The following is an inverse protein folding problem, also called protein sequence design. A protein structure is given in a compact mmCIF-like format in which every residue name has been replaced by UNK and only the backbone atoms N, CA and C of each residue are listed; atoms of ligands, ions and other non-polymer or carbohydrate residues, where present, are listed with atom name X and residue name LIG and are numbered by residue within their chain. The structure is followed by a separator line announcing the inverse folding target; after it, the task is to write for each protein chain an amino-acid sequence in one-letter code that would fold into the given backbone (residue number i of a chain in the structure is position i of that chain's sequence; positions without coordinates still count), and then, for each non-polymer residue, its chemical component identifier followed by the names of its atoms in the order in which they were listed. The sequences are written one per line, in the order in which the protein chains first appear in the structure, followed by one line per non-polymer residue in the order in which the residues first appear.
data_IF_824694273694
#
_entry.id   IF_824694273694
#
_cell.length_a   1.000
_cell.length_b   1.000
_cell.length_c   1.000
_cell.angle_alpha   90.00
_cell.angle_beta   90.00
_cell.angle_gamma   90.00
#
_symmetry.space_group_name_H-M   'P 1'
#
loop_
_entity.id
_entity.type
_entity.pdbx_description
1 polymer ?
#
# COMPACT_ATOMS: atom_id res chain seq x y z
N UNK A 1 -1.22 -17.95 20.80
CA UNK A 1 -0.79 -18.95 19.86
C UNK A 1 -2.65 -19.05 18.89
N UNK A 2 -2.34 -18.99 17.67
CA UNK A 2 -3.80 -18.93 16.42
C UNK A 2 -3.46 -20.35 16.06
N UNK A 3 -4.26 -20.54 15.16
CA UNK A 3 -4.67 -21.27 13.96
C UNK A 3 -4.54 -20.79 12.95
N UNK A 4 -4.27 -21.76 11.72
CA UNK A 4 -4.33 -20.59 10.64
C UNK A 4 -5.58 -20.58 9.83
N UNK A 5 -6.71 -20.92 10.60
CA UNK A 5 -8.02 -20.69 10.33
C UNK A 5 -8.33 -18.74 10.73
N UNK A 6 -8.20 -18.66 12.13
CA UNK A 6 -8.13 -17.18 12.75
C UNK A 6 -6.91 -16.46 12.18
N UNK A 7 -6.00 -16.51 11.60
CA UNK A 7 -5.07 -15.67 11.02
C UNK A 7 -5.25 -15.59 9.95
N UNK A 8 -6.37 -16.54 8.87
CA UNK A 8 -7.28 -16.38 7.75
C UNK A 8 -8.01 -14.86 8.46
N UNK A 9 -8.94 -15.20 8.95
CA UNK A 9 -9.95 -14.25 9.32
C UNK A 9 -9.54 -13.31 9.92
N UNK A 10 -8.41 -13.23 11.03
CA UNK A 10 -7.97 -11.48 11.54
C UNK A 10 -7.10 -10.78 10.12
N UNK A 11 -6.63 -11.25 9.32
CA UNK A 11 -5.72 -10.96 8.15
C UNK A 11 -6.22 -10.86 6.74
N UNK A 12 -7.56 -11.21 6.49
CA UNK A 12 -8.68 -11.64 5.46
C UNK A 12 -7.99 -12.51 4.49
N UNK A 13 -6.82 -13.11 5.08
CA UNK A 13 -5.84 -13.67 3.85
C UNK A 13 -6.82 -14.85 3.55
N UNK A 14 -6.96 -15.42 2.28
CA UNK A 14 -7.10 -17.32 2.14
C UNK A 14 -5.92 -18.04 2.85
N UNK A 15 -6.76 -19.34 3.29
CA UNK A 15 -5.24 -20.26 3.93
C UNK A 15 -4.72 -20.57 3.20
N UNK A 16 -4.98 -20.62 1.71
CA UNK A 16 -3.96 -21.14 0.45
C UNK A 16 -2.48 -19.82 0.60
N UNK A 17 -3.07 -18.87 0.74
CA UNK A 17 -2.15 -17.76 1.22
C UNK A 17 -1.11 -17.70 1.95
N UNK A 18 -1.61 -17.89 3.07
CA UNK A 18 -1.17 -18.10 3.98
C UNK A 18 -0.21 -19.98 4.51
N UNK A 19 -0.54 -20.33 3.59
CA UNK A 19 -0.19 -21.85 3.51
C UNK A 19 1.38 -21.69 2.31
N UNK A 20 0.80 -20.68 1.36
CA UNK A 20 1.82 -20.58 0.35
C UNK A 20 3.19 -19.38 1.07
N UNK A 21 2.96 -18.82 1.62
CA UNK A 21 4.19 -17.77 2.31
C UNK A 21 5.03 -18.69 3.37
N UNK A 22 4.34 -19.30 4.28
CA UNK A 22 5.26 -20.65 4.67
C UNK A 22 5.80 -21.77 3.84
N UNK A 23 5.26 -21.76 2.83
CA UNK A 23 5.71 -22.69 1.93
C UNK A 23 6.97 -22.35 1.33
N UNK A 24 7.10 -20.76 1.14
CA UNK A 24 7.70 -19.56 0.99
C UNK A 24 9.28 -19.40 1.51
N UNK A 25 9.06 -20.09 3.09
CA UNK A 25 10.36 -19.78 3.84
C UNK A 25 9.21 -18.27 4.74
N UNK A 26 8.66 -17.95 4.52
CA UNK A 26 8.52 -16.58 5.24
C UNK A 26 8.24 -16.62 6.61
N UNK A 27 8.25 -17.81 7.33
CA UNK A 27 7.54 -18.05 8.77
C UNK A 27 8.82 -18.92 9.40
N UNK A 28 10.38 -18.64 9.46
CA UNK A 28 11.30 -19.75 9.86
C UNK A 28 11.15 -20.36 11.54
N UNK A 29 10.60 -19.81 12.12
CA UNK A 29 10.03 -19.92 13.81
C UNK A 29 8.89 -20.90 14.09
N UNK A 30 7.65 -21.39 12.62
CA UNK A 30 6.43 -21.54 12.87
C UNK A 30 6.58 -22.58 13.62
N UNK A 31 5.83 -22.74 15.09
CA UNK A 31 5.76 -23.73 15.53
C UNK A 31 4.73 -24.90 15.12
N UNK A 32 5.11 -26.18 15.58
CA UNK A 32 4.19 -27.25 15.11
C UNK A 32 3.21 -27.57 16.33
N UNK A 33 1.93 -28.04 16.38
CA UNK A 33 1.69 -28.70 17.57
C UNK A 33 0.83 -29.75 17.24
N UNK A 34 0.76 -31.08 17.24
CA UNK A 34 0.18 -31.95 17.07
C UNK A 34 0.19 -32.27 15.41
N UNK A 35 1.45 -31.85 14.69
CA UNK A 35 1.14 -31.44 13.18
C UNK A 35 0.56 -30.36 12.44
N UNK A 36 0.00 -29.49 13.71
CA UNK A 36 -0.53 -28.14 13.11
C UNK A 36 0.19 -27.07 13.43
N UNK A 37 0.32 -25.96 12.44
CA UNK A 37 0.43 -25.03 12.56
C UNK A 37 0.02 -24.26 13.24
N UNK A 38 0.98 -23.31 14.46
CA UNK A 38 0.44 -22.72 15.48
C UNK A 38 1.08 -21.15 15.46
N UNK A 39 0.19 -20.03 15.21
CA UNK A 39 0.99 -18.56 15.16
C UNK A 39 1.35 -18.18 16.19
N UNK A 40 2.09 -17.39 16.42
CA UNK A 40 2.39 -16.96 17.63
C UNK A 40 2.50 -15.09 17.29
N UNK A 41 2.33 -14.05 18.28
CA UNK A 41 2.41 -12.92 18.03
C UNK A 41 3.63 -12.29 17.30
N UNK A 42 5.20 -13.04 17.69
CA UNK A 42 6.28 -12.92 16.58
C UNK A 42 5.87 -13.28 14.80
N UNK A 43 4.97 -14.32 14.42
CA UNK A 43 4.12 -14.83 13.34
C UNK A 43 3.22 -13.85 12.98
N UNK A 44 2.39 -12.94 13.49
CA UNK A 44 1.60 -11.89 13.21
C UNK A 44 2.04 -10.85 13.12
N UNK A 45 3.15 -10.07 13.96
CA UNK A 45 4.07 -9.03 13.55
C UNK A 45 4.58 -9.33 12.31
N UNK A 46 5.60 -10.63 12.28
CA UNK A 46 6.23 -10.91 10.63
C UNK A 46 5.17 -10.99 9.53
N UNK A 47 3.93 -11.22 9.90
CA UNK A 47 3.20 -11.33 8.52
C UNK A 47 2.25 -9.56 8.25
N UNK A 48 2.01 -8.39 9.29
CA UNK A 48 1.88 -7.61 9.38
C UNK A 48 3.07 -6.56 8.10
N UNK A 49 4.15 -7.21 8.63
CA UNK A 49 5.26 -6.73 7.38
C UNK A 49 4.97 -7.22 6.27
N UNK A 50 5.30 -8.58 6.08
CA UNK A 50 5.33 -9.17 4.73
C UNK A 50 3.55 -8.74 4.16
N UNK A 51 2.75 -8.51 4.84
CA UNK A 51 1.38 -7.71 3.86
C UNK A 51 1.62 -6.62 3.49
N UNK A 52 2.30 -5.06 4.22
CA UNK A 52 3.03 -4.06 4.24
C UNK A 52 4.19 -4.15 2.92
N UNK A 53 4.96 -5.04 2.67
CA UNK A 53 6.26 -4.60 1.50
C UNK A 53 5.32 -5.28 0.41
N UNK A 54 4.22 -6.17 0.54
CA UNK A 54 3.76 -6.44 -0.51
C UNK A 54 3.09 -5.89 -1.41
N UNK A 55 2.51 -4.97 -0.22
CA UNK A 55 1.47 -3.97 -1.03
C UNK A 55 2.01 -2.90 -1.48
N UNK A 56 3.70 -2.82 -1.16
CA UNK A 56 4.32 -1.58 -1.92
C UNK A 56 4.74 -1.82 -2.99
N UNK A 57 4.39 -3.36 -3.55
CA UNK A 57 4.93 -3.45 -4.82
C UNK A 57 6.49 -4.65 -4.79
N UNK A 58 7.07 -5.15 -3.34
CA UNK A 58 7.71 -6.12 -3.39
C UNK A 58 7.13 -7.58 -3.99
N UNK A 59 8.01 -8.13 -4.49
CA UNK A 59 7.91 -9.49 -4.80
C UNK A 59 8.09 -10.61 -3.77
N UNK A 60 8.28 -11.52 -3.44
CA UNK A 60 7.67 -12.53 -2.48
C UNK A 60 9.33 -13.43 -2.31
N UNK A 61 9.82 -13.25 -3.33
CA UNK A 61 11.54 -13.58 -3.40
C UNK A 61 12.44 -12.46 -2.30
N UNK A 62 12.05 -10.86 -2.70
CA UNK A 62 12.65 -10.09 -1.70
C UNK A 62 12.00 -9.70 -0.52
N UNK A 63 10.99 -10.28 -0.08
CA UNK A 63 10.15 -10.37 1.00
C UNK A 63 10.77 -11.43 1.83
N UNK A 64 11.12 -12.44 1.34
CA UNK A 64 11.96 -13.59 1.67
C UNK A 64 13.66 -13.26 1.89
N UNK A 65 13.87 -12.65 1.03
CA UNK A 65 15.61 -12.11 1.53
C UNK A 65 15.42 -11.02 2.82
N UNK A 66 14.15 -10.33 3.32
CA UNK A 66 14.06 -9.25 3.88
C UNK A 66 13.81 -10.30 5.51
N UNK A 67 12.81 -11.74 5.22
CA UNK A 67 12.94 -12.62 6.23
C UNK A 67 14.17 -13.12 6.78
N UNK A 68 15.04 -13.50 5.84
CA UNK A 68 16.07 -14.43 6.41
C UNK A 68 16.89 -13.48 6.99
N UNK A 69 17.60 -11.91 6.19
CA UNK A 69 18.29 -10.93 7.20
C UNK A 69 17.73 -10.89 8.56
N UNK A 70 16.10 -10.97 8.90
CA UNK A 70 15.81 -10.55 9.92
C UNK A 70 16.32 -11.45 10.99
N UNK A 71 16.31 -13.10 10.45
CA UNK A 71 16.78 -14.40 11.30
C UNK A 71 18.15 -14.37 11.50
N UNK A 72 18.93 -13.44 10.89
CA UNK A 72 20.42 -13.41 10.86
C UNK A 72 21.10 -12.01 11.82
N UNK A 73 19.90 -11.47 11.52
CA UNK A 73 20.80 -10.33 13.00
C UNK A 73 20.97 -9.64 12.94
N UNK A 74 21.74 -8.96 13.76
CA UNK A 74 22.48 -7.29 13.99
C UNK A 74 23.25 -6.70 12.55
N UNK A 75 23.85 -8.32 12.03
CA UNK A 75 24.28 -7.37 10.56
C UNK A 75 24.05 -7.41 9.66
N UNK A 76 22.71 -7.41 9.08
CA UNK A 76 21.85 -6.98 8.84
C UNK A 76 20.96 -5.82 8.69
N UNK A 77 21.01 -5.08 9.78
CA UNK A 77 20.28 -4.21 10.10
C UNK A 77 20.27 -3.06 9.22
N UNK A 78 21.66 -2.80 8.69
CA UNK A 78 21.66 -1.68 7.34
C UNK A 78 20.45 -2.32 6.29
N UNK A 79 21.07 -3.16 5.62
CA UNK A 79 20.32 -4.06 4.39
C UNK A 79 18.74 -3.79 4.38
N UNK A 80 18.21 -3.85 5.92
CA UNK A 80 17.23 -3.82 6.41
C UNK A 80 16.76 -2.74 6.27
N UNK A 81 17.46 -1.40 6.69
CA UNK A 81 16.67 -0.05 7.01
C UNK A 81 16.73 0.33 5.48
N UNK A 82 17.76 0.10 4.42
CA UNK A 82 18.15 0.39 3.12
C UNK A 82 16.42 -0.03 1.99
N UNK A 83 16.30 -1.64 2.49
CA UNK A 83 15.11 -1.99 1.62
C UNK A 83 13.89 -1.51 2.09
N UNK A 84 13.65 -0.81 3.29
CA UNK A 84 12.42 -0.20 3.94
C UNK A 84 12.42 1.40 3.95
N UNK A 85 13.51 2.13 3.88
CA UNK A 85 13.70 3.63 2.86
C UNK A 85 13.05 3.44 1.45
N UNK A 86 13.91 2.44 1.06
CA UNK A 86 13.62 2.16 -0.74
C UNK A 86 11.69 1.99 -0.69
N UNK A 87 11.23 1.32 0.16
CA UNK A 87 9.72 1.13 -0.36
C UNK A 87 9.06 1.78 0.01
N UNK A 88 9.57 2.91 1.26
CA UNK A 88 9.18 4.10 1.36
C UNK A 88 8.67 5.35 0.21
N UNK A 89 10.07 5.66 -0.38
CA UNK A 89 10.09 6.42 -1.41
C UNK A 89 9.44 5.73 -2.54
N UNK A 90 8.70 4.59 -2.29
CA UNK A 90 8.31 3.94 -3.43
C UNK A 90 7.06 4.08 -3.27
N UNK A 91 6.28 4.19 -1.90
CA UNK A 91 4.81 4.37 -1.87
C UNK A 91 4.65 6.04 -1.56
N UNK A 92 5.81 6.46 -1.11
CA UNK A 92 5.63 8.18 -0.97
C UNK A 92 5.11 9.14 -2.51
N UNK A 93 6.04 8.05 -3.89
CA UNK A 93 5.68 8.63 -5.11
C UNK A 93 4.62 7.93 -5.24
N UNK A 94 4.21 6.80 -5.04
CA UNK A 94 2.48 6.57 -5.23
C UNK A 94 1.35 7.47 -5.01
N UNK A 95 1.63 7.88 -3.82
CA UNK A 95 0.63 8.82 -3.04
C UNK A 95 0.60 10.18 -3.33
N UNK A 96 1.82 10.69 -4.10
CA UNK A 96 1.88 12.08 -5.15
C UNK A 96 1.58 11.71 -6.13
N UNK A 97 1.84 10.87 -6.87
CA UNK A 97 0.80 10.46 -8.25
C UNK A 97 -1.10 10.37 -7.95
N UNK A 98 -1.13 9.49 -7.10
CA UNK A 98 -2.65 9.36 -6.70
C UNK A 98 -3.09 10.47 -6.37
N UNK A 99 -2.45 11.02 -5.41
CA UNK A 99 -3.34 12.67 -5.01
C UNK A 99 -2.92 13.79 -6.58
N UNK A 100 -2.58 13.62 -7.51
CA UNK A 100 -2.52 14.18 -8.28
C UNK A 100 -3.29 13.81 -9.14
N UNK A 101 -3.70 12.48 -9.34
CA UNK A 101 -4.90 11.39 -9.70
C UNK A 101 -6.45 12.46 -9.46
N UNK A 102 -6.56 12.15 -7.87
CA UNK A 102 -7.36 12.71 -7.32
C UNK A 102 -7.73 14.34 -7.17
N UNK A 103 -7.01 15.16 -7.50
CA UNK A 103 -7.13 16.45 -7.29
C UNK A 103 -7.88 16.50 -9.22
N UNK A 104 -7.33 15.91 -10.02
CA UNK A 104 -8.06 15.85 -11.45
C UNK A 104 -9.82 15.71 -11.54
N UNK A 105 -9.51 14.31 -10.88
CA UNK A 105 -10.84 13.82 -10.33
C UNK A 105 -12.04 14.95 -9.80
N UNK A 106 -11.29 15.72 -8.22
CA UNK A 106 -12.26 16.40 -8.38
C UNK A 106 -12.34 17.82 -8.88
N UNK A 107 -11.67 18.39 -9.45
CA UNK A 107 -11.76 19.29 -10.73
C UNK A 107 -12.64 18.80 -11.33
N UNK A 108 -12.84 17.99 -11.97
CA UNK A 108 -13.83 17.22 -13.10
C UNK A 108 -15.45 17.25 -12.31
N UNK A 109 -15.38 16.94 -11.00
CA UNK A 109 -16.23 16.54 -10.22
C UNK A 109 -17.41 17.99 -9.95
N UNK A 110 -16.12 19.37 -9.52
CA UNK A 110 -16.54 20.56 -9.79
C UNK A 110 -17.30 21.11 -11.08
N UNK A 111 -16.02 21.04 -11.82
CA UNK A 111 -16.41 21.45 -13.93
C UNK A 111 -17.75 21.03 -14.09
N UNK A 112 -18.29 19.60 -13.84
CA UNK A 112 -19.50 19.16 -13.99
C UNK A 112 -20.89 19.18 -13.25
N UNK A 113 -20.62 19.65 -11.80
CA UNK A 113 -21.51 20.30 -11.21
C UNK A 113 -21.94 21.66 -11.32
N UNK A 114 -20.91 22.42 -12.31
CA UNK A 114 -21.07 23.76 -12.53
C UNK A 114 -21.63 23.93 -14.34
N UNK A 115 -21.47 23.06 -14.54
CA UNK A 115 -21.82 22.86 -16.42
C UNK A 115 -23.69 22.44 -16.24
N UNK A 116 -23.62 21.45 -15.21
CA UNK A 116 -25.03 21.02 -14.79
C UNK A 116 -25.89 22.11 -14.74
N UNK A 117 -25.01 23.28 -13.95
CA UNK A 117 -26.13 24.09 -12.89
C UNK A 117 -26.49 25.57 -14.49
N UNK A 118 -25.31 25.32 -14.78
CA UNK A 118 -25.40 25.92 -16.33
C UNK A 118 -26.17 25.66 -17.28
N UNK A 119 -26.27 24.40 -17.48
CA UNK A 119 -26.49 23.86 -18.61
C UNK A 119 -25.48 23.77 -20.17
N UNK A 120 -24.11 24.92 -19.58
CA UNK A 120 -23.45 24.54 -20.81
C UNK A 120 -22.01 24.36 -20.34
N UNK A 121 -20.78 24.26 -21.02
CA UNK A 121 -19.45 24.69 -20.46
C UNK A 121 -18.88 26.10 -20.71
N UNK A 122 -19.59 26.97 -21.49
CA UNK A 122 -19.11 28.02 -21.55
C UNK A 122 -18.55 29.03 -20.53
N UNK A 123 -18.99 29.09 -19.62
CA UNK A 123 -18.86 29.88 -18.47
C UNK A 123 -17.27 28.99 -17.72
N UNK A 124 -17.02 27.80 -17.81
CA UNK A 124 -16.35 27.01 -17.15
C UNK A 124 -14.80 27.38 -17.94
N UNK A 125 -15.19 27.01 -19.46
CA UNK A 125 -13.94 26.93 -20.13
C UNK A 125 -13.57 28.47 -20.21
N UNK A 126 -14.54 29.91 -19.91
CA UNK A 126 -13.83 31.43 -19.69
C UNK A 126 -13.16 31.53 -18.37
N UNK A 127 -13.39 30.96 -17.47
CA UNK A 127 -12.73 30.52 -16.16
C UNK A 127 -11.28 29.64 -16.41
N UNK A 128 -10.87 28.99 -17.55
CA UNK A 128 -9.79 28.32 -17.90
C UNK A 128 -8.32 29.38 -18.12
N UNK A 129 -7.77 29.04 -17.89
CA UNK A 129 -6.56 27.98 -17.22
C UNK A 129 -6.55 28.78 -15.56
N UNK A 130 -6.87 29.88 -15.37
CA UNK A 130 -6.07 30.93 -14.12
C UNK A 130 -7.15 31.82 -13.63
N UNK A 131 -8.81 31.23 -13.88
CA UNK A 131 -9.88 32.58 -13.04
C UNK A 131 -10.87 31.45 -12.72
N UNK A 132 -9.92 29.73 -12.26
CA UNK A 132 -11.08 29.01 -11.16
C UNK A 132 -11.20 30.00 -9.80
N UNK A 133 -12.38 29.29 -8.87
CA UNK A 133 -12.47 29.53 -7.48
C UNK A 133 -11.36 29.52 -6.79
N UNK A 134 -11.09 30.17 -5.87
CA UNK A 134 -9.50 30.18 -5.10
C UNK A 134 -9.60 28.21 -4.34
N UNK A 135 -10.21 27.89 -4.30
CA UNK A 135 -10.02 26.25 -3.99
C UNK A 135 -10.15 25.56 -4.98
N UNK A 136 -10.26 25.78 -6.25
CA UNK A 136 -10.61 25.36 -7.46
C UNK A 136 -9.07 25.37 -8.07
N UNK A 137 -8.29 26.58 -8.24
CA UNK A 137 -6.95 26.78 -8.95
C UNK A 137 -6.53 26.01 -8.73
N UNK A 138 -5.71 25.60 -6.78
CA UNK A 138 -4.43 24.77 -7.10
C UNK A 138 -5.15 23.26 -7.19
N UNK A 139 -6.15 22.63 -7.41
CA UNK A 139 -5.85 21.48 -7.66
C UNK A 139 -6.24 21.24 -9.63
N UNK A 140 -6.75 22.66 -9.95
CA UNK A 140 -5.89 22.48 -11.74
C UNK A 140 -4.80 22.52 -11.72
N UNK A 141 -4.39 23.63 -11.17
CA UNK A 141 -2.65 23.48 -11.30
C UNK A 141 -1.83 21.99 -10.70
N UNK A 142 -2.28 21.89 -9.69
CA UNK A 142 -1.66 20.51 -9.43
C UNK A 142 -1.72 19.45 -10.13
N UNK A 143 -2.68 18.79 -10.92
CA UNK A 143 -3.17 18.14 -11.52
C UNK A 143 -2.73 18.28 -13.11
N UNK A 144 -2.12 19.22 -13.45
CA UNK A 144 -1.38 19.67 -14.84
C UNK A 144 0.02 19.89 -14.79
N UNK A 145 0.66 19.39 -13.52
CA UNK A 145 2.02 19.75 -13.27
C UNK A 145 2.82 18.78 -13.80
#
# INVERSE_FOLDING_TARGET
MYSIGQVSEMFGLPISTLRYYDKQGLFPGIERRSGIRKFGENELEALRVIECLKMSGLEIKDIKQFMDWCVEGAPTYPLRRELLEKQKETVEAEIAHMNKVLDMLRFKCWYYDQAIQDGSEDRIKSLLPDHLPDDIQPLYDHAHQ
#
